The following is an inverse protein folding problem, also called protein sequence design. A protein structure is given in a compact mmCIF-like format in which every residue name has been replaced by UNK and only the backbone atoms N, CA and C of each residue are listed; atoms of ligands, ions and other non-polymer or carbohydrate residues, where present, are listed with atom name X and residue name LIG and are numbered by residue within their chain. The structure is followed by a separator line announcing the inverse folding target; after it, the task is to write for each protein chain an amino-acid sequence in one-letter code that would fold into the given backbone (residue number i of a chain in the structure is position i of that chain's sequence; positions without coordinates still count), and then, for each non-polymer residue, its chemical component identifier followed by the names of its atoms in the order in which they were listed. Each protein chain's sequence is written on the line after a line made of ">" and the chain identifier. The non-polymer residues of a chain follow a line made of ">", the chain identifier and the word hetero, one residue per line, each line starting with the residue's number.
data_IF_556745944010
#
_entry.id   IF_556745944010
#
_cell.length_a   1.000
_cell.length_b   1.000
_cell.length_c   1.000
_cell.angle_alpha   90.00
_cell.angle_beta   90.00
_cell.angle_gamma   90.00
#
_symmetry.space_group_name_H-M   'P 1'
#
loop_
_entity.id
_entity.type
_entity.pdbx_description
1 polymer ?
#
# COMPACT_ATOMS: atom_id res chain seq x y z
N UNK A 1 3.81 8.19 17.91
CA UNK A 1 2.40 7.18 16.83
C UNK A 1 2.92 5.56 17.56
N UNK A 2 1.51 4.24 17.49
CA UNK A 2 2.22 3.47 17.39
C UNK A 2 1.65 2.64 16.23
N UNK A 3 1.37 1.37 16.49
CA UNK A 3 0.88 0.38 15.71
C UNK A 3 -0.55 1.15 14.95
N UNK A 4 -1.23 1.19 13.60
CA UNK A 4 -2.25 1.67 13.20
C UNK A 4 -3.62 1.22 13.53
N UNK A 5 -3.54 -0.14 14.39
CA UNK A 5 -4.90 -0.65 14.67
C UNK A 5 -5.23 -1.51 14.08
N UNK A 6 -5.15 -1.51 12.59
CA UNK A 6 -5.15 -2.73 10.96
C UNK A 6 -5.43 -3.67 11.85
N UNK A 7 -4.06 -4.41 12.25
CA UNK A 7 -4.45 -5.99 12.73
C UNK A 7 -5.45 -6.62 13.71
N UNK A 8 -5.85 -5.62 14.88
CA UNK A 8 -6.81 -6.27 15.63
C UNK A 8 -8.04 -5.85 15.07
N UNK A 9 -8.29 -4.80 14.26
CA UNK A 9 -9.61 -4.48 13.34
C UNK A 9 -10.01 -6.02 12.38
N UNK A 10 -9.30 -6.50 11.72
CA UNK A 10 -9.01 -7.22 10.34
C UNK A 10 -9.40 -8.27 11.47
N UNK A 11 -8.93 -8.47 12.78
CA UNK A 11 -9.57 -10.02 13.31
C UNK A 11 -10.99 -9.59 14.36
N UNK A 12 -11.38 -8.26 14.08
CA UNK A 12 -12.87 -7.90 15.15
C UNK A 12 -12.03 -7.74 16.30
N UNK A 13 -11.29 -7.56 16.98
CA UNK A 13 -10.93 -6.76 18.33
C UNK A 13 -10.94 -5.01 18.23
N UNK A 14 -11.90 -5.17 18.29
CA UNK A 14 -12.59 -3.83 17.71
C UNK A 14 -12.21 -2.63 19.09
N UNK A 15 -12.47 -2.98 20.20
CA UNK A 15 -11.97 -2.20 21.39
C UNK A 15 -10.50 -1.96 21.14
N UNK A 16 -9.28 -2.85 21.05
CA UNK A 16 -7.99 -2.59 20.90
C UNK A 16 -7.72 -1.65 19.61
N UNK A 17 -8.20 -1.92 18.46
CA UNK A 17 -8.20 -1.35 17.43
C UNK A 17 -8.46 0.35 17.56
N UNK A 18 -9.92 0.33 18.34
CA UNK A 18 -10.02 1.94 18.57
C UNK A 18 -9.53 2.44 19.91
N UNK A 19 -8.78 2.05 20.98
CA UNK A 19 -7.68 1.97 21.48
C UNK A 19 -6.38 3.01 20.80
N UNK A 20 -5.66 1.99 19.90
CA UNK A 20 -4.60 2.44 19.12
C UNK A 20 -5.28 3.91 18.52
N UNK A 21 -6.00 3.88 17.51
CA UNK A 21 -6.34 4.96 16.98
C UNK A 21 -7.01 5.72 18.24
N UNK A 22 -6.81 6.16 18.94
CA UNK A 22 -7.16 6.82 20.34
C UNK A 22 -6.02 7.68 20.08
N UNK A 23 -4.94 6.74 20.58
CA UNK A 23 -3.08 6.99 20.92
C UNK A 23 -2.49 7.95 19.40
N UNK A 24 -3.00 6.99 18.60
CA UNK A 24 -2.16 7.71 17.11
C UNK A 24 -2.94 8.89 16.94
N UNK A 25 -4.49 9.28 17.02
CA UNK A 25 -5.09 10.46 16.77
C UNK A 25 -4.87 11.53 18.10
N UNK A 26 -4.42 11.28 19.14
CA UNK A 26 -3.59 12.03 20.38
C UNK A 26 -2.21 12.77 19.80
N UNK A 27 -1.52 11.51 19.40
CA UNK A 27 -0.18 11.64 19.19
C UNK A 27 -0.10 12.85 17.73
N UNK A 28 -0.59 12.71 16.42
CA UNK A 28 -0.39 13.14 15.80
C UNK A 28 -1.18 14.36 15.59
N UNK A 29 -2.43 14.93 16.12
CA UNK A 29 -3.17 15.76 15.68
C UNK A 29 -2.31 16.85 15.94
N UNK A 30 -1.82 17.21 17.30
CA UNK A 30 -0.81 18.54 17.64
C UNK A 30 0.19 18.87 16.55
N UNK A 31 0.86 17.65 16.10
CA UNK A 31 1.87 18.14 14.80
C UNK A 31 1.15 18.03 13.49
N UNK A 32 -0.15 17.57 13.22
CA UNK A 32 -0.98 18.20 12.01
C UNK A 32 -1.20 19.64 12.10
N UNK A 33 -1.57 20.21 13.48
CA UNK A 33 -1.79 21.53 13.61
C UNK A 33 -0.98 22.36 13.81
N UNK A 34 0.83 22.26 13.45
CA UNK A 34 1.68 22.24 13.94
C UNK A 34 2.04 22.48 11.87
N UNK A 35 1.27 21.72 11.25
CA UNK A 35 1.77 21.84 9.39
C UNK A 35 2.10 20.30 9.08
N UNK A 36 2.46 19.59 9.94
CA UNK A 36 3.04 18.37 9.70
C UNK A 36 2.18 17.76 8.33
N UNK A 37 2.24 16.60 7.35
CA UNK A 37 1.37 15.48 6.78
C UNK A 37 1.67 14.12 7.28
N UNK A 38 1.06 13.42 7.28
CA UNK A 38 1.06 11.90 7.91
C UNK A 38 1.15 11.26 6.15
N UNK A 39 2.38 10.56 6.42
CA UNK A 39 3.07 9.84 4.98
C UNK A 39 3.34 8.47 5.25
N UNK A 40 2.59 7.53 4.74
CA UNK A 40 2.40 6.19 5.29
C UNK A 40 2.72 5.03 4.32
N UNK A 41 3.48 4.34 4.67
CA UNK A 41 4.14 3.22 3.54
C UNK A 41 3.33 2.39 2.71
N UNK A 42 2.68 1.26 4.06
CA UNK A 42 2.09 0.08 3.80
C UNK A 42 0.16 0.69 3.83
N UNK A 43 -0.23 0.21 2.64
CA UNK A 43 -1.62 0.94 2.23
C UNK A 43 -2.50 0.38 3.03
N UNK A 44 -2.82 -0.84 3.34
CA UNK A 44 -3.43 -0.56 4.72
C UNK A 44 -3.41 0.22 5.25
N UNK A 45 -2.49 0.44 6.21
CA UNK A 45 -2.33 1.63 7.43
C UNK A 45 -3.10 2.78 6.81
N UNK A 46 -2.03 3.26 6.29
CA UNK A 46 -3.03 4.34 5.04
C UNK A 46 -4.36 4.55 5.36
N UNK A 47 -5.33 3.41 4.94
CA UNK A 47 -6.68 3.27 4.29
C UNK A 47 -7.17 3.42 6.25
N UNK A 48 -6.49 2.69 7.05
CA UNK A 48 -6.45 3.17 8.60
C UNK A 48 -7.04 4.42 9.27
N UNK A 49 -5.75 5.21 8.87
CA UNK A 49 -6.10 6.20 9.54
C UNK A 49 -6.95 7.43 8.60
N UNK A 50 -6.90 7.01 7.39
CA UNK A 50 -7.71 8.16 5.60
C UNK A 50 -9.22 7.93 6.30
N UNK A 51 -9.62 6.75 6.28
CA UNK A 51 -11.40 6.03 6.60
C UNK A 51 -11.34 5.43 8.24
N UNK A 52 -10.79 4.43 8.79
CA UNK A 52 -11.73 3.35 9.15
C UNK A 52 -11.39 3.82 10.47
N UNK A 53 -10.60 5.15 11.11
CA UNK A 53 -10.90 5.88 12.48
C UNK A 53 -12.11 6.84 12.86
N UNK A 54 -12.64 6.92 11.51
CA UNK A 54 -14.02 7.63 11.95
C UNK A 54 -14.95 6.65 12.11
N UNK A 55 -15.01 5.61 11.76
CA UNK A 55 -16.12 4.70 12.37
C UNK A 55 -15.58 4.04 14.06
N UNK A 56 -14.10 4.45 14.49
CA UNK A 56 -13.85 4.03 15.72
C UNK A 56 -14.11 5.29 16.74
N UNK A 57 -14.01 6.39 16.01
CA UNK A 57 -13.96 7.34 16.56
C UNK A 57 -14.70 8.56 16.32
N UNK A 58 -15.09 9.85 17.50
CA UNK A 58 -15.67 10.60 16.54
C UNK A 58 -14.65 11.81 17.75
N UNK A 59 -14.96 12.88 16.62
CA UNK A 59 -13.91 14.44 16.99
C UNK A 59 -13.19 14.96 15.74
N UNK A 60 -12.98 16.18 15.81
CA UNK A 60 -12.11 17.07 14.63
C UNK A 60 -10.98 16.90 14.66
N UNK A 61 -10.28 15.93 15.25
CA UNK A 61 -8.94 15.70 15.74
C UNK A 61 -8.50 14.37 14.43
N UNK A 62 -9.86 13.40 14.62
CA UNK A 62 -9.59 12.48 13.95
C UNK A 62 -9.76 13.11 12.04
N UNK A 63 -10.70 13.93 12.03
CA UNK A 63 -11.01 14.47 10.22
C UNK A 63 -9.73 15.23 10.27
N UNK A 64 -9.07 16.21 11.11
CA UNK A 64 -7.49 16.41 10.91
C UNK A 64 -6.59 15.52 10.76
N UNK A 65 -6.41 14.44 11.13
CA UNK A 65 -5.95 13.56 10.89
C UNK A 65 -5.40 12.88 9.52
N UNK A 66 -6.54 12.38 9.28
CA UNK A 66 -7.36 11.73 8.23
C UNK A 66 -7.11 12.68 6.75
N UNK A 67 -7.62 13.99 6.75
CA UNK A 67 -7.17 14.95 5.75
C UNK A 67 -6.01 15.15 5.51
N UNK A 68 -4.90 15.17 6.66
CA UNK A 68 -3.42 15.43 6.47
C UNK A 68 -2.56 14.18 6.18
N UNK A 69 -3.14 12.72 5.69
CA UNK A 69 -3.03 11.29 5.43
C UNK A 69 -2.96 11.00 4.59
N UNK A 70 -1.60 10.77 3.62
CA UNK A 70 -1.11 10.00 2.82
C UNK A 70 -1.05 8.93 2.59
N UNK A 71 -1.30 7.85 1.91
CA UNK A 71 0.15 6.86 1.09
C UNK A 71 1.19 7.42 0.74
N UNK A 72 2.55 6.92 0.50
CA UNK A 72 3.82 7.16 0.17
C UNK A 72 3.81 7.72 -1.47
N UNK A 73 2.93 6.97 -1.95
CA UNK A 73 2.59 7.55 -3.40
C UNK A 73 1.20 8.53 -3.86
N UNK A 74 0.87 8.27 -2.94
CA UNK A 74 -0.49 9.39 -2.77
C UNK A 74 0.23 10.72 -2.83
N UNK A 75 1.16 11.07 -1.74
CA UNK A 75 1.76 12.26 -1.47
C UNK A 75 2.52 12.49 -2.71
N UNK A 76 3.42 11.82 -3.04
CA UNK A 76 4.46 12.27 -4.20
C UNK A 76 3.67 12.33 -5.42
N UNK A 77 2.72 11.91 -5.74
CA UNK A 77 1.53 12.43 -7.00
C UNK A 77 0.59 13.92 -6.96
N UNK A 78 0.24 14.08 -5.64
CA UNK A 78 -0.94 15.07 -5.14
C UNK A 78 0.23 16.33 -4.98
N UNK A 79 1.04 16.11 -4.51
CA UNK A 79 2.31 17.06 -4.48
C UNK A 79 3.09 17.49 -5.51
N UNK A 80 3.38 16.93 -6.10
CA UNK A 80 4.18 17.03 -7.36
C UNK A 80 5.73 16.90 -7.40
N UNK A 81 5.66 15.93 -6.23
CA UNK A 81 7.22 15.67 -5.48
C UNK A 81 8.52 14.50 -6.19
N UNK A 82 7.72 14.29 -7.15
CA UNK A 82 8.52 13.43 -8.47
C UNK A 82 8.47 14.57 -9.48
N UNK A 83 8.53 15.85 -9.62
CA UNK A 83 8.57 16.49 -10.81
C UNK A 83 10.36 17.05 -10.56
N UNK A 84 10.68 16.94 -11.53
CA UNK A 84 12.18 17.15 -11.36
C UNK A 84 12.79 16.44 -10.80
N UNK A 85 12.65 15.01 -10.51
CA UNK A 85 13.88 14.14 -10.30
C UNK A 85 13.88 13.51 -11.37
N UNK A 86 15.51 13.65 -11.40
CA UNK A 86 16.50 12.89 -12.36
C UNK A 86 16.48 11.66 -12.46
N UNK A 87 15.18 10.85 -12.77
CA UNK A 87 14.95 9.84 -12.46
C UNK A 87 15.26 8.68 -14.22
N UNK A 88 16.30 7.53 -14.16
CA UNK A 88 16.30 7.26 -15.66
C UNK A 88 15.50 5.71 -15.63
N UNK A 89 14.51 5.83 -15.26
CA UNK A 89 13.60 4.60 -15.25
C UNK A 89 13.66 4.24 -16.23
N UNK A 90 13.75 2.46 -17.06
CA UNK A 90 13.66 1.67 -17.76
C UNK A 90 12.98 0.50 -17.47
N UNK A 91 12.50 -0.01 -18.54
CA UNK A 91 12.05 -1.25 -18.21
C UNK A 91 10.50 -1.29 -18.25
N UNK A 92 9.45 -2.76 -18.22
CA UNK A 92 8.20 -2.79 -18.14
C UNK A 92 7.73 -2.99 -16.61
N UNK A 93 7.45 -2.75 -15.90
CA UNK A 93 6.57 -3.37 -14.71
C UNK A 93 5.17 -3.38 -14.55
N UNK A 94 4.66 -4.75 -14.02
CA UNK A 94 3.75 -5.26 -13.78
C UNK A 94 3.10 -4.58 -12.34
N UNK A 95 2.49 -3.97 -11.92
CA UNK A 95 1.96 -3.58 -11.21
C UNK A 95 0.87 -4.18 -10.61
N UNK A 96 0.86 -5.03 -9.30
CA UNK A 96 -0.14 -5.01 -8.47
C UNK A 96 -0.72 -4.00 -7.36
N UNK A 97 -1.60 -3.04 -7.56
CA UNK A 97 -2.02 -2.31 -6.62
C UNK A 97 -3.11 -2.92 -5.61
N UNK A 98 -2.80 -2.33 -4.09
CA UNK A 98 -2.95 -3.42 -3.36
C UNK A 98 -4.63 -3.08 -2.61
N UNK A 99 -5.78 -4.15 -2.62
CA UNK A 99 -7.02 -3.80 -2.19
C UNK A 99 -7.52 -3.38 -1.04
N UNK A 100 -6.41 -2.37 -0.49
CA UNK A 100 -7.04 -1.25 0.28
C UNK A 100 -6.55 0.55 -0.56
N UNK A 101 -5.94 0.29 -1.52
CA UNK A 101 -6.05 1.19 -2.42
C UNK A 101 -6.87 1.49 -3.45
N UNK A 102 -7.09 0.05 -4.09
CA UNK A 102 -8.07 0.06 -5.13
C UNK A 102 -9.50 0.17 -4.61
N UNK A 103 -10.12 -0.06 -3.37
CA UNK A 103 -10.97 0.25 -2.49
C UNK A 103 -11.15 1.70 -2.27
N UNK A 104 -10.57 2.57 -1.93
CA UNK A 104 -10.43 3.85 -1.90
C UNK A 104 -9.81 4.38 -3.09
N UNK A 105 -9.85 3.72 -4.27
CA UNK A 105 -9.34 4.48 -5.72
C UNK A 105 -8.23 5.01 -5.72
N UNK A 106 -7.12 4.85 -4.74
CA UNK A 106 -5.64 5.32 -4.85
C UNK A 106 -4.45 4.78 -5.32
N UNK A 107 -4.45 3.28 -6.02
CA UNK A 107 -3.93 2.78 -6.73
C UNK A 107 -3.15 3.38 -8.07
N UNK A 108 -3.72 4.61 -8.66
CA UNK A 108 -2.85 5.22 -9.64
C UNK A 108 -2.09 5.74 -9.29
N UNK A 109 -1.61 6.63 -8.22
CA UNK A 109 -0.78 7.12 -8.01
C UNK A 109 0.61 6.59 -8.18
N UNK A 110 0.50 5.35 -8.39
CA UNK A 110 1.74 4.46 -7.85
C UNK A 110 2.03 4.83 -9.54
N UNK A 111 0.91 4.25 -10.19
CA UNK A 111 1.27 3.67 -11.98
C UNK A 111 1.56 5.66 -12.25
N UNK A 112 0.68 6.67 -11.99
CA UNK A 112 1.49 7.75 -12.64
C UNK A 112 2.53 8.16 -12.07
N UNK A 113 3.40 8.06 -11.39
CA UNK A 113 4.65 8.24 -10.82
C UNK A 113 5.55 7.85 -11.28
N UNK A 114 5.56 6.28 -11.36
CA UNK A 114 6.30 5.32 -12.34
C UNK A 114 6.31 5.98 -13.50
N UNK A 115 5.48 6.43 -14.04
CA UNK A 115 5.59 6.60 -15.73
C UNK A 115 6.22 7.56 -15.55
N UNK A 116 6.35 8.95 -15.08
CA UNK A 116 6.83 10.01 -15.17
C UNK A 116 8.01 9.68 -14.92
N UNK A 117 8.49 8.94 -14.18
CA UNK A 117 10.00 8.63 -13.75
C UNK A 117 10.72 7.32 -15.10
N UNK A 118 10.02 7.36 -15.97
CA UNK A 118 10.41 6.80 -17.06
C UNK A 118 9.99 5.26 -17.44
N UNK A 119 9.50 4.39 -16.90
CA UNK A 119 8.69 3.32 -16.38
C UNK A 119 7.71 2.74 -17.07
N UNK A 120 7.80 1.95 -18.25
CA UNK A 120 6.80 1.45 -18.71
C UNK A 120 5.87 0.50 -17.74
N UNK A 121 4.51 0.92 -17.19
CA UNK A 121 3.81 -0.16 -16.23
C UNK A 121 2.52 -0.16 -16.70
N UNK A 122 2.18 -1.62 -16.11
CA UNK A 122 1.07 -2.30 -16.55
C UNK A 122 0.32 -2.75 -15.20
N UNK A 123 -1.10 -1.89 -14.87
CA UNK A 123 -1.63 -1.61 -13.57
C UNK A 123 -2.30 -3.17 -14.13
N UNK A 124 -2.19 -4.13 -12.57
CA UNK A 124 -3.44 -5.15 -13.56
C UNK A 124 -4.82 -5.04 -13.05
N UNK A 125 -5.69 -5.39 -13.11
CA UNK A 125 -7.03 -5.61 -12.82
C UNK A 125 -7.49 -6.83 -11.91
N UNK A 126 -6.20 -7.40 -11.11
CA UNK A 126 -6.25 -8.22 -10.18
C UNK A 126 -7.25 -7.17 -8.90
N UNK A 127 -7.84 -8.31 -7.84
CA UNK A 127 -8.33 -8.04 -7.33
C UNK A 127 -7.75 -8.10 -5.13
N UNK A 128 -7.03 -8.94 -5.13
CA UNK A 128 -7.05 -9.19 -3.53
C UNK A 128 -5.76 -10.17 -4.23
N UNK A 129 -4.80 -9.71 -3.51
CA UNK A 129 -3.06 -11.12 -3.22
C UNK A 129 -3.86 -12.73 -2.41
N UNK A 130 -4.75 -12.45 -1.68
CA UNK A 130 -5.25 -13.14 -0.83
C UNK A 130 -4.46 -13.72 0.62
N UNK A 131 -3.86 -12.71 0.91
CA UNK A 131 -2.69 -12.83 1.99
C UNK A 131 -3.80 -12.25 3.50
N UNK A 132 -4.07 -11.09 3.16
CA UNK A 132 -4.93 -9.89 4.31
C UNK A 132 -3.78 -10.31 5.85
N UNK A 133 -2.84 -10.42 5.50
CA UNK A 133 -1.57 -10.34 6.66
C UNK A 133 -2.01 -11.52 7.22
N UNK A 134 -2.04 -12.07 8.68
CA UNK A 134 -1.94 -13.83 8.98
C UNK A 134 -2.85 -14.57 8.54
N UNK A 135 -3.83 -13.84 8.09
CA UNK A 135 -5.34 -14.84 7.25
C UNK A 135 -4.35 -15.87 6.66
N UNK A 136 -3.98 -15.46 5.83
CA UNK A 136 -3.23 -16.42 4.25
C UNK A 136 -2.42 -17.30 5.24
N UNK A 137 -1.94 -17.42 6.36
CA UNK A 137 -1.31 -18.55 7.25
C UNK A 137 -1.73 -19.26 8.33
N UNK A 138 -3.07 -19.19 8.30
CA UNK A 138 -3.91 -19.63 9.21
C UNK A 138 -4.60 -21.46 8.37
N UNK A 139 -4.57 -22.20 9.04
CA UNK A 139 -5.00 -23.73 8.57
C UNK A 139 -5.71 -23.83 8.13
N UNK A 140 -6.95 -22.91 8.68
CA UNK A 140 -8.68 -22.90 8.04
C UNK A 140 -8.24 -21.78 6.86
N UNK A 141 -7.71 -21.43 6.42
CA UNK A 141 -8.11 -20.00 5.61
C UNK A 141 -6.92 -20.14 4.47
N UNK A 142 -5.91 -21.29 4.46
CA UNK A 142 -4.31 -21.39 3.70
C UNK A 142 -5.09 -21.53 2.19
N UNK A 143 -6.11 -22.62 2.25
CA UNK A 143 -6.18 -23.11 1.09
C UNK A 143 -7.24 -22.07 0.18
N UNK A 144 -8.00 -21.42 0.81
CA UNK A 144 -8.72 -19.51 0.13
C UNK A 144 -7.53 -18.74 -0.15
N UNK A 145 -6.66 -18.98 0.73
CA UNK A 145 -5.43 -17.71 0.30
C UNK A 145 -4.61 -17.85 -0.72
N UNK A 146 -4.14 -19.32 -1.21
CA UNK A 146 -3.60 -19.81 -2.30
C UNK A 146 -4.72 -20.02 -3.46
N UNK A 147 -5.85 -20.25 -3.58
CA UNK A 147 -6.96 -20.06 -4.71
C UNK A 147 -7.21 -18.76 -5.16
N UNK A 148 -7.60 -17.52 -3.99
CA UNK A 148 -7.27 -16.21 -4.37
C UNK A 148 -5.56 -15.69 -5.29
N UNK A 149 -4.49 -16.02 -4.73
CA UNK A 149 -3.26 -15.83 -5.34
C UNK A 149 -3.26 -16.32 -6.66
N UNK A 150 -3.74 -17.48 -6.80
CA UNK A 150 -3.50 -18.34 -7.96
C UNK A 150 -4.52 -17.47 -9.19
N UNK A 151 -5.12 -16.52 -9.22
CA UNK A 151 -6.15 -15.68 -9.80
C UNK A 151 -5.02 -14.40 -9.98
N UNK A 152 -4.26 -14.03 -9.31
CA UNK A 152 -3.17 -12.70 -9.55
C UNK A 152 -1.95 -13.68 -9.74
N UNK A 153 -1.57 -14.48 -9.85
CA UNK A 153 -0.53 -15.31 -10.53
C UNK A 153 -0.94 -15.63 -11.98
N UNK A 154 -1.63 -15.94 -12.48
CA UNK A 154 -2.24 -16.24 -13.98
C UNK A 154 -2.26 -15.30 -14.59
N UNK A 155 -2.58 -13.89 -13.83
CA UNK A 155 -2.22 -12.31 -14.58
C UNK A 155 -1.19 -11.96 -14.69
N UNK A 156 -0.07 -11.94 -13.91
CA UNK A 156 1.16 -11.80 -14.00
C UNK A 156 1.56 -12.71 -15.10
N UNK A 157 1.99 -14.17 -14.95
CA UNK A 157 2.17 -14.93 -16.17
C UNK A 157 2.03 -14.71 -17.15
N UNK A 158 0.59 -14.02 -18.04
CA UNK A 158 -0.03 -13.52 -18.78
C UNK A 158 0.33 -11.84 -19.36
N UNK A 159 0.97 -11.37 -18.64
CA UNK A 159 1.47 -10.08 -18.49
C UNK A 159 3.18 -10.24 -19.45
N UNK A 160 3.29 -9.07 -20.25
CA UNK A 160 4.53 -8.91 -21.46
C UNK A 160 5.36 -8.00 -19.91
N UNK A 161 5.77 -8.19 -18.73
CA UNK A 161 6.91 -7.08 -18.28
C UNK A 161 7.65 -7.34 -17.34
N UNK A 162 8.83 -6.81 -17.18
CA UNK A 162 10.29 -7.34 -16.90
C UNK A 162 9.88 -7.54 -15.55
N UNK A 163 9.68 -6.60 -14.38
CA UNK A 163 9.72 -6.95 -13.26
C UNK A 163 8.22 -6.24 -12.39
N UNK A 164 7.44 -7.24 -11.23
CA UNK A 164 6.14 -7.13 -10.69
C UNK A 164 7.13 -6.42 -9.27
N UNK A 165 6.04 -5.49 -9.13
CA UNK A 165 6.18 -4.47 -8.30
C UNK A 165 4.65 -4.59 -7.19
N UNK A 166 4.35 -4.41 -5.88
CA UNK A 166 3.86 -4.36 -5.18
C UNK A 166 3.48 -3.23 -4.00
N UNK A 167 3.24 -2.80 -3.13
CA UNK A 167 3.02 -1.68 -2.24
C UNK A 167 2.86 -2.54 -0.92
N UNK A 168 2.14 -3.36 -0.85
CA UNK A 168 1.73 -4.33 0.12
C UNK A 168 2.43 -5.04 0.69
N UNK A 169 3.19 -4.99 2.15
CA UNK A 169 3.97 -5.71 2.99
C UNK A 169 3.34 -7.71 2.50
N UNK A 170 2.16 -7.68 2.75
CA UNK A 170 1.55 -9.41 2.89
C UNK A 170 1.03 -9.50 1.19
N UNK A 171 0.98 -8.68 -0.01
CA UNK A 171 1.19 -8.88 -1.30
C UNK A 171 2.41 -9.34 -1.83
N UNK A 172 3.43 -8.49 -1.52
CA UNK A 172 4.81 -9.44 -1.89
C UNK A 172 5.29 -10.34 -1.58
N UNK A 173 4.55 -10.60 -0.20
CA UNK A 173 5.07 -12.23 0.40
C UNK A 173 4.10 -12.75 -0.19
N UNK A 174 3.43 -12.47 -0.94
CA UNK A 174 2.16 -13.57 -1.65
C UNK A 174 3.26 -14.08 -3.14
N UNK A 175 3.49 -13.28 -3.11
CA UNK A 175 4.23 -12.92 -5.10
C UNK A 175 5.58 -13.71 -4.50
N UNK A 176 6.20 -13.53 -3.73
CA UNK A 176 7.12 -13.91 -3.11
C UNK A 176 7.13 -15.78 -3.44
N UNK A 177 5.93 -16.02 -2.96
CA UNK A 177 5.40 -17.35 -2.83
C UNK A 177 4.95 -18.09 -4.19
N UNK A 178 5.39 -17.41 -5.39
CA UNK A 178 4.40 -17.61 -6.73
C UNK A 178 5.27 -18.56 -6.87
N UNK A 179 4.92 -19.75 -8.29
CA UNK A 179 5.59 -20.37 -8.51
C UNK A 179 6.53 -19.53 -10.16
N UNK A 180 7.77 -19.82 -9.64
CA UNK A 180 8.87 -19.34 -10.75
C UNK A 180 9.25 -17.82 -10.09
N UNK A 181 9.00 -17.19 -9.18
CA UNK A 181 9.04 -16.32 -8.45
C UNK A 181 10.91 -16.25 -7.75
N UNK A 182 11.98 -15.42 -8.76
CA UNK A 182 13.27 -15.48 -7.83
C UNK A 182 13.64 -14.68 -6.73
N UNK A 183 12.84 -13.88 -6.63
CA UNK A 183 12.82 -13.28 -5.19
C UNK A 183 11.74 -12.70 -5.05
N UNK A 184 11.36 -11.85 -3.34
CA UNK A 184 10.29 -11.29 -3.17
C UNK A 184 9.92 -9.63 -4.45
N UNK A 185 9.22 -9.44 -5.00
CA UNK A 185 8.75 -8.54 -5.53
C UNK A 185 9.22 -6.88 -4.63
N UNK A 186 9.81 -5.88 -5.30
CA UNK A 186 10.07 -4.66 -4.56
C UNK A 186 8.70 -3.71 -4.22
N UNK A 187 8.81 -2.89 -2.98
CA UNK A 187 7.68 -2.17 -2.89
C UNK A 187 8.46 -1.06 -4.27
N UNK A 188 7.11 -0.34 -4.86
CA UNK A 188 7.47 0.87 -5.83
C UNK A 188 8.48 1.93 -5.47
N UNK A 189 8.30 2.14 -4.51
CA UNK A 189 9.28 3.26 -3.96
C UNK A 189 10.58 2.95 -3.90
N UNK A 190 10.97 1.91 -3.74
CA UNK A 190 12.55 0.95 -3.85
C UNK A 190 12.86 1.23 -5.38
N UNK A 191 11.82 0.51 -6.41
CA UNK A 191 12.08 0.69 -7.83
C UNK A 191 12.14 2.38 -7.84
N UNK A 192 11.24 3.27 -7.64
CA UNK A 192 11.70 4.89 -7.61
C UNK A 192 13.20 5.13 -7.43
N UNK A 193 13.40 4.73 -6.05
CA UNK A 193 14.54 5.05 -5.34
C UNK A 193 16.04 4.39 -6.31
N UNK A 194 15.82 3.17 -6.97
CA UNK A 194 17.26 2.90 -7.55
C UNK A 194 17.06 3.88 -8.97
N UNK A 195 16.02 3.86 -9.34
CA UNK A 195 15.94 4.74 -10.82
C UNK A 195 16.72 6.42 -10.47
N UNK A 196 16.32 6.97 -9.65
CA UNK A 196 17.22 8.62 -9.25
C UNK A 196 18.99 8.05 -9.01
N UNK A 197 19.25 6.89 -8.06
CA UNK A 197 20.71 6.62 -7.49
C UNK A 197 20.82 5.53 -9.10
N UNK A 198 20.83 6.15 -10.04
CA UNK A 198 21.38 5.23 -11.48
C UNK A 198 22.51 6.19 -11.82
N UNK A 199 22.85 7.36 -11.64
CA UNK A 199 24.11 8.30 -12.15
C UNK A 199 25.00 7.54 -11.10
#
# INVERSE_FOLDING_TARGET
>A
AGASGRPPLSKGFVDEARERARENVDALAPRVADGWDVVVVEPSDAVMLQSDYHDLLAGDDVATVSNATYGVFEYLDAFRLDDGLDAAGGGSLVYHGHCHQKASKKDHHAVGVLRRAGFEVDPLDSTCCGMAGSFGYEAEHFSMSKAIGRILFDQIDAADGDEVVAPGASCRTQLEDRPGADSEPPHPIETLAAAVDAD
#
